data_IF_144033729595
#
_entry.id   IF_144033729595
#
_cell.length_a   1.000
_cell.length_b   1.000
_cell.length_c   1.000
_cell.angle_alpha   90.00
_cell.angle_beta   90.00
_cell.angle_gamma   90.00
#
_symmetry.space_group_name_H-M   'P 1'
#
loop_
_entity.id
_entity.type
_entity.pdbx_description
1 polymer ?
#
# COMPACT_ATOMS: atom_id res chain seq x y z
N UNK A 1 -6.84 -3.94 -3.01
CA UNK A 1 -5.99 -4.38 -3.95
C UNK A 1 -7.18 -5.26 -5.52
N UNK A 2 -8.02 -5.85 -4.91
CA UNK A 2 -9.16 -5.90 -5.89
C UNK A 2 -9.75 -4.60 -6.37
N UNK A 3 -9.80 -3.77 -5.74
CA UNK A 3 -10.71 -2.49 -6.25
C UNK A 3 -9.30 -1.54 -7.54
N UNK A 4 -8.01 -1.76 -7.32
CA UNK A 4 -7.13 -1.19 -8.34
C UNK A 4 -7.11 -2.07 -9.18
N UNK A 5 -7.16 -3.38 -9.18
CA UNK A 5 -7.21 -4.16 -10.23
C UNK A 5 -8.32 -3.79 -11.43
N UNK A 6 -9.59 -3.86 -10.20
CA UNK A 6 -11.24 -3.51 -10.81
C UNK A 6 -10.84 -2.06 -11.79
N UNK A 7 -10.04 -1.38 -11.21
CA UNK A 7 -9.72 0.45 -12.13
C UNK A 7 -8.94 0.40 -13.16
N UNK A 8 -8.32 -0.84 -12.78
CA UNK A 8 -7.13 -0.42 -14.29
C UNK A 8 -7.85 -1.61 -15.63
N UNK A 9 -8.82 -2.73 -15.36
CA UNK A 9 -9.43 -3.37 -16.12
C UNK A 9 -10.13 -2.27 -17.46
N UNK A 10 -10.71 -1.21 -16.86
CA UNK A 10 -11.42 -0.19 -17.96
C UNK A 10 -10.79 -0.18 -18.94
N UNK A 11 -11.61 0.08 -20.07
CA UNK A 11 -11.03 -0.09 -21.48
C UNK A 11 -10.28 1.60 -21.61
N UNK A 12 -10.79 2.45 -21.06
CA UNK A 12 -9.73 3.53 -20.98
C UNK A 12 -8.78 3.49 -19.33
N UNK A 13 -8.02 2.97 -19.37
CA UNK A 13 -7.39 2.98 -18.46
C UNK A 13 -5.89 3.39 -18.69
N UNK A 14 -5.34 4.17 -17.90
CA UNK A 14 -3.76 4.77 -18.36
C UNK A 14 -2.67 4.04 -17.39
N UNK A 15 -3.95 3.23 -16.64
CA UNK A 15 -2.21 2.41 -16.00
C UNK A 15 -3.08 1.40 -16.20
N UNK A 16 -1.62 0.24 -16.30
CA UNK A 16 -1.66 -1.18 -16.39
C UNK A 16 -0.96 -1.75 -14.93
N UNK A 17 -1.45 -3.03 -13.88
CA UNK A 17 -1.05 -3.48 -13.07
C UNK A 17 0.05 -5.08 -13.92
N UNK A 18 1.28 -4.47 -13.21
CA UNK A 18 2.28 -5.57 -14.19
C UNK A 18 2.44 -6.78 -13.54
N UNK A 19 2.44 -6.67 -11.73
CA UNK A 19 2.50 -7.69 -11.09
C UNK A 19 1.57 -7.50 -9.43
N UNK A 20 1.22 -8.37 -9.05
CA UNK A 20 1.40 -8.05 -7.47
C UNK A 20 2.15 -8.89 -6.56
N UNK A 21 2.88 -8.44 -5.93
CA UNK A 21 4.01 -9.07 -4.70
C UNK A 21 3.48 -8.92 -3.82
N UNK A 22 3.75 -9.85 -3.04
CA UNK A 22 3.47 -10.46 -1.30
C UNK A 22 4.56 -11.19 -1.18
N UNK A 23 5.16 -10.45 0.55
CA UNK A 23 5.92 -11.23 1.18
C UNK A 23 5.23 -13.20 2.27
N UNK A 24 4.04 -12.80 1.99
CA UNK A 24 2.90 -13.72 2.43
C UNK A 24 2.44 -14.75 1.32
N UNK A 25 2.70 -16.28 1.30
CA UNK A 25 2.33 -17.01 0.02
C UNK A 25 0.89 -16.99 0.04
N UNK A 26 -0.23 -17.24 1.06
CA UNK A 26 -1.15 -16.78 1.75
C UNK A 26 -2.40 -15.53 1.47
N UNK A 27 -1.21 -14.95 1.02
CA UNK A 27 -2.24 -13.20 1.00
C UNK A 27 -2.95 -13.36 -0.43
N UNK A 28 -4.83 -13.27 0.30
CA UNK A 28 -5.55 -12.47 -0.56
C UNK A 28 -5.17 -12.06 -1.64
N UNK A 29 -4.28 -11.42 -1.72
CA UNK A 29 -3.85 -10.11 -3.17
C UNK A 29 -3.34 -11.28 -4.01
N UNK A 30 -2.63 -12.04 -3.63
CA UNK A 30 -1.77 -12.94 -4.73
C UNK A 30 -3.29 -13.38 -5.64
N UNK A 31 -4.31 -14.56 -4.26
CA UNK A 31 -5.45 -14.58 -5.35
C UNK A 31 -5.72 -14.47 -5.80
N UNK A 32 -6.59 -13.28 -5.68
CA UNK A 32 -6.78 -11.92 -6.09
C UNK A 32 -5.88 -11.86 -7.68
N UNK A 33 -5.07 -11.34 -7.63
CA UNK A 33 -4.48 -11.10 -9.04
C UNK A 33 -4.43 -12.34 -9.85
N UNK A 34 -3.87 -13.63 -9.78
CA UNK A 34 -4.33 -14.54 -10.08
C UNK A 34 -5.60 -14.77 -11.25
N UNK A 35 -6.69 -14.56 -10.10
CA UNK A 35 -7.89 -14.79 -10.88
C UNK A 35 -8.54 -13.53 -11.64
N UNK A 36 -7.68 -12.31 -11.50
CA UNK A 36 -8.07 -11.04 -12.32
C UNK A 36 -7.00 -11.26 -13.65
N UNK A 37 -6.29 -12.44 -14.04
CA UNK A 37 -5.02 -12.90 -14.55
C UNK A 37 -3.91 -11.65 -15.04
N UNK A 38 -3.70 -11.01 -13.59
CA UNK A 38 -2.57 -10.28 -13.09
C UNK A 38 -1.52 -11.05 -12.57
N UNK A 39 -0.17 -10.91 -12.83
CA UNK A 39 0.72 -11.90 -12.19
C UNK A 39 1.13 -11.91 -10.49
N UNK A 40 0.55 -13.08 -9.75
CA UNK A 40 0.64 -12.56 -8.38
C UNK A 40 2.19 -13.47 -7.79
N UNK A 41 2.94 -12.89 -7.30
CA UNK A 41 4.47 -13.44 -7.21
C UNK A 41 4.80 -13.46 -5.48
N UNK A 42 5.03 -14.37 -4.73
CA UNK A 42 5.57 -14.76 -3.59
C UNK A 42 6.80 -14.45 -3.67
N UNK A 43 7.50 -14.05 -2.81
CA UNK A 43 8.80 -13.39 -2.37
C UNK A 43 9.15 -13.50 -1.05
N UNK A 44 9.86 -14.20 -0.59
CA UNK A 44 10.39 -14.65 0.76
C UNK A 44 11.27 -13.70 1.31
N UNK A 45 10.58 -13.25 2.14
CA UNK A 45 11.04 -11.83 2.93
C UNK A 45 11.73 -11.31 3.86
N UNK A 46 12.47 -12.68 4.51
CA UNK A 46 13.34 -12.81 6.05
C UNK A 46 14.74 -11.97 5.64
N UNK A 47 15.14 -11.94 5.09
CA UNK A 47 16.72 -11.33 4.27
C UNK A 47 16.58 -10.73 2.66
N UNK A 48 16.86 -9.72 2.51
CA UNK A 48 17.14 -9.33 1.39
C UNK A 48 15.77 -8.87 0.40
N UNK A 49 14.86 -8.63 0.97
CA UNK A 49 13.37 -8.57 0.59
C UNK A 49 13.62 -7.65 -0.41
N UNK A 50 13.76 -6.12 -0.40
CA UNK A 50 14.05 -5.45 -1.59
C UNK A 50 14.58 -5.78 -2.94
N UNK A 51 16.33 -6.32 -2.74
CA UNK A 51 17.23 -6.75 -3.52
C UNK A 51 16.29 -8.26 -4.47
N UNK A 52 15.68 -8.82 -3.63
CA UNK A 52 14.60 -9.98 -4.64
C UNK A 52 13.61 -9.24 -5.28
N UNK A 53 12.98 -8.34 -5.08
CA UNK A 53 11.44 -8.05 -5.39
C UNK A 53 12.16 -6.99 -6.70
N UNK A 54 13.83 -6.08 -6.83
CA UNK A 54 14.11 -5.19 -7.54
C UNK A 54 13.92 -6.22 -9.14
N UNK A 55 14.69 -7.78 -9.63
CA UNK A 55 14.30 -7.81 -11.05
C UNK A 55 12.94 -7.77 -11.38
N UNK A 56 11.87 -7.75 -10.73
CA UNK A 56 10.59 -7.11 -10.59
C UNK A 56 9.97 -5.74 -11.25
N UNK A 57 11.19 -4.86 -10.91
CA UNK A 57 10.81 -3.54 -10.43
C UNK A 57 11.12 -2.79 -12.17
N UNK A 58 12.21 -3.62 -12.77
CA UNK A 58 12.87 -2.74 -13.99
C UNK A 58 12.01 -2.03 -15.01
N UNK A 59 10.99 -2.33 -14.97
CA UNK A 59 9.76 -1.78 -16.16
C UNK A 59 8.82 -0.81 -14.97
N UNK A 60 8.65 -0.65 -14.04
CA UNK A 60 7.71 -0.31 -13.70
C UNK A 60 8.11 1.34 -13.04
N UNK A 61 7.07 2.17 -13.30
CA UNK A 61 7.19 3.78 -13.02
C UNK A 61 6.47 3.90 -11.85
N UNK A 62 5.42 2.95 -11.37
CA UNK A 62 5.03 3.56 -9.77
C UNK A 62 4.45 1.83 -9.05
N UNK A 63 4.88 1.90 -7.90
CA UNK A 63 4.83 1.08 -6.38
C UNK A 63 3.89 1.71 -5.80
N UNK A 64 2.71 1.05 -5.85
CA UNK A 64 1.72 1.16 -4.72
C UNK A 64 1.78 0.18 -3.86
N UNK A 65 2.26 0.70 -2.18
CA UNK A 65 1.82 -0.28 -1.30
C UNK A 65 0.71 -0.22 -0.53
N UNK A 66 0.14 -1.50 -0.39
CA UNK A 66 -1.40 -1.70 0.10
C UNK A 66 -1.03 -3.21 1.27
N UNK A 67 -1.15 -2.37 2.71
CA UNK A 67 -1.27 -3.41 3.71
C UNK A 67 -0.07 -3.61 3.90
N UNK A 68 1.16 -3.46 2.92
CA UNK A 68 2.73 -3.78 3.61
C UNK A 68 3.09 -3.89 4.77
N UNK A 69 3.44 -4.66 5.61
CA UNK A 69 3.70 -4.24 7.21
C UNK A 69 4.92 -4.36 7.30
N UNK A 70 6.14 -3.99 6.12
CA UNK A 70 7.47 -4.00 6.50
C UNK A 70 8.14 -2.24 6.38
N UNK A 71 9.37 -1.99 6.89
CA UNK A 71 9.51 -0.95 7.01
C UNK A 71 10.79 -1.00 5.49
N UNK A 72 10.44 -0.38 4.62
CA UNK A 72 11.53 -0.06 3.75
C UNK A 72 12.75 0.77 3.82
N UNK A 73 14.18 0.13 3.38
CA UNK A 73 15.25 1.11 3.71
C UNK A 73 15.23 2.04 3.00
N UNK A 74 16.08 2.74 3.54
CA UNK A 74 16.10 4.44 2.88
C UNK A 74 16.66 4.61 1.71
N UNK A 75 17.75 3.69 1.03
CA UNK A 75 18.19 3.94 0.29
C UNK A 75 16.87 3.34 -0.94
N UNK A 76 15.92 2.18 -0.92
CA UNK A 76 15.07 2.26 -1.66
C UNK A 76 13.79 3.01 -1.60
N UNK A 77 13.59 3.56 -0.50
CA UNK A 77 12.59 4.61 -0.30
C UNK A 77 13.09 5.88 -1.78
N UNK A 78 14.60 6.43 -1.24
CA UNK A 78 15.08 7.17 -2.33
C UNK A 78 15.39 7.27 -3.66
N UNK A 79 15.37 5.50 -4.12
CA UNK A 79 15.85 5.35 -5.42
C UNK A 79 14.29 5.33 -5.87
N UNK A 80 13.05 5.28 -5.70
CA UNK A 80 11.85 5.36 -6.03
C UNK A 80 11.02 6.90 -5.54
N UNK A 81 11.90 7.48 -5.17
CA UNK A 81 11.26 9.03 -4.79
C UNK A 81 10.10 9.11 -5.77
N UNK A 82 8.92 9.86 -5.64
CA UNK A 82 7.85 10.58 -6.30
C UNK A 82 7.19 9.31 -6.87
N UNK A 83 7.96 8.07 -6.97
CA UNK A 83 7.14 7.12 -7.65
C UNK A 83 6.85 5.76 -6.73
N UNK A 84 6.71 6.01 -5.65
CA UNK A 84 6.60 4.80 -4.19
C UNK A 84 5.54 5.64 -3.31
N UNK A 85 4.06 5.03 -3.44
CA UNK A 85 2.68 5.77 -3.03
C UNK A 85 2.48 4.26 -1.95
N UNK A 86 1.53 4.55 -1.04
CA UNK A 86 1.26 4.04 0.13
C UNK A 86 -0.61 4.60 0.64
N UNK A 87 -1.43 3.53 1.12
CA UNK A 87 -2.39 3.63 1.31
C UNK A 87 -2.55 3.68 2.69
N UNK A 88 -2.28 4.63 3.73
CA UNK A 88 -2.68 4.22 5.19
C UNK A 88 -3.75 4.21 5.58
N UNK A 89 -4.51 3.50 6.79
CA UNK A 89 -6.10 3.02 6.86
C UNK A 89 -6.45 4.60 8.06
N UNK A 90 -5.48 5.52 8.17
CA UNK A 90 -6.34 6.69 8.98
C UNK A 90 -6.27 7.93 8.19
N UNK A 91 -6.65 8.74 8.94
CA UNK A 91 -6.86 10.61 8.26
C UNK A 91 -5.66 10.91 8.50
N UNK A 92 -4.66 11.27 8.21
CA UNK A 92 -3.12 11.67 8.59
C UNK A 92 -3.39 13.01 8.58
N UNK A 93 -2.10 13.01 9.59
CA UNK A 93 -1.56 12.98 10.15
C UNK A 93 -1.82 12.00 11.87
N UNK A 94 -3.02 12.23 11.90
CA UNK A 94 -3.96 11.24 12.78
C UNK A 94 -3.30 9.83 13.17
N UNK A 95 -2.73 9.04 13.86
CA UNK A 95 -2.79 7.73 13.67
C UNK A 95 -2.04 7.16 12.95
N UNK A 96 -0.82 7.54 12.95
CA UNK A 96 0.53 6.92 12.00
C UNK A 96 0.53 5.27 12.77
N UNK A 97 1.24 4.69 11.66
CA UNK A 97 2.20 3.48 12.18
C UNK A 97 1.24 2.53 11.95
N UNK A 98 1.36 1.24 13.40
CA UNK A 98 0.57 -0.22 12.58
C UNK A 98 -0.70 -0.22 14.11
N UNK A 99 -1.77 -0.46 13.44
CA UNK A 99 -2.96 -0.34 14.36
C UNK A 99 -3.89 0.84 13.86
N UNK A 100 -3.73 1.83 13.15
CA UNK A 100 -4.29 2.85 13.44
C UNK A 100 -5.84 2.84 13.38
N UNK A 101 -6.66 1.75 12.99
CA UNK A 101 -8.07 1.77 13.35
C UNK A 101 -8.57 1.59 14.51
N UNK A 102 -7.44 0.49 15.43
CA UNK A 102 -7.55 0.19 16.60
C UNK A 102 -7.13 1.62 17.41
N UNK A 103 -6.08 2.51 17.34
CA UNK A 103 -5.51 3.96 17.88
C UNK A 103 -6.84 4.97 17.77
N UNK A 104 -7.66 5.19 16.45
CA UNK A 104 -8.71 5.92 16.58
C UNK A 104 -9.75 5.34 17.55
N UNK A 105 -9.97 4.22 17.76
CA UNK A 105 -11.07 3.70 18.40
C UNK A 105 -10.65 3.85 20.04
N UNK A 106 -9.79 3.70 20.42
CA UNK A 106 -8.77 3.79 21.86
C UNK A 106 -8.76 5.30 22.28
N UNK A 107 -8.39 6.13 20.95
CA UNK A 107 -8.64 7.39 21.38
C UNK A 107 -10.21 8.04 21.09
N UNK A 108 -11.00 7.45 21.27
CA UNK A 108 -12.30 7.66 20.99
C UNK A 108 -12.86 8.87 20.03
N UNK A 109 -12.55 8.68 19.12
CA UNK A 109 -12.25 9.83 17.66
C UNK A 109 -13.86 9.60 17.13
N UNK A 110 -14.70 10.31 16.91
CA UNK A 110 -15.63 10.49 16.04
C UNK A 110 -15.72 10.29 14.49
N UNK A 111 -14.18 10.39 13.90
CA UNK A 111 -13.63 10.05 12.58
C UNK A 111 -12.54 9.48 12.69
N UNK A 112 -12.27 9.13 11.44
CA UNK A 112 -10.84 8.58 11.55
C UNK A 112 -10.85 8.50 9.49
N UNK A 113 -9.98 7.58 8.43
CA UNK A 113 -9.91 7.82 7.09
C UNK A 113 -8.95 6.82 6.37
N UNK A 114 -8.87 7.76 5.24
CA UNK A 114 -7.65 6.38 4.97
C UNK A 114 -6.78 8.18 4.20
N UNK A 115 -5.79 7.66 4.05
CA UNK A 115 -4.50 8.59 3.10
C UNK A 115 -4.10 7.51 2.23
N UNK A 116 -3.88 8.42 1.06
CA UNK A 116 -2.44 8.25 -0.22
C UNK A 116 -1.85 9.27 -0.08
N UNK A 117 -0.46 8.68 0.18
CA UNK A 117 0.54 9.69 0.00
C UNK A 117 1.83 8.90 -0.13
N UNK A 118 2.72 9.58 -0.94
CA UNK A 118 3.76 9.70 -1.51
C UNK A 118 5.18 9.02 0.16
N UNK A 119 5.50 8.22 -0.11
CA UNK A 119 6.69 7.38 1.02
C UNK A 119 7.86 7.72 1.11
N UNK A 120 8.28 8.56 2.19
CA UNK A 120 9.56 9.06 3.09
C UNK A 120 10.24 7.78 3.77
N UNK A 121 11.38 8.18 4.39
CA UNK A 121 11.75 7.72 5.46
C UNK A 121 11.33 7.42 6.70
N UNK A 122 10.32 9.10 6.97
CA UNK A 122 9.90 8.67 8.36
C UNK A 122 8.64 8.19 7.72
N UNK A 123 7.93 7.34 9.00
CA UNK A 123 7.11 6.48 8.71
C UNK A 123 5.36 7.36 8.43
N UNK A 124 4.73 6.78 7.69
CA UNK A 124 3.31 7.78 7.42
C UNK A 124 2.93 9.27 7.35
N UNK A 125 4.78 10.33 7.19
CA UNK A 125 4.82 11.53 6.96
C UNK A 125 5.43 11.54 5.29
N UNK A 126 4.93 11.24 4.29
CA UNK A 126 5.27 11.96 3.24
C UNK A 126 3.84 12.75 2.87
N UNK A 127 4.38 13.35 1.79
CA UNK A 127 3.62 14.16 1.16
C UNK A 127 2.07 13.33 0.73
N UNK A 128 0.87 14.29 1.12
CA UNK A 128 -0.62 14.15 0.79
C UNK A 128 -0.87 13.78 -0.64
N UNK A 129 -1.58 12.53 -1.15
CA UNK A 129 -1.92 12.76 -2.67
C UNK A 129 -3.08 13.20 -2.76
N UNK A 130 -3.90 12.42 -1.55
CA UNK A 130 -5.60 12.10 -1.61
C UNK A 130 -5.72 11.66 0.00
N UNK A 131 -7.23 12.34 0.54
CA UNK A 131 -7.05 11.89 2.09
C UNK A 131 -9.22 11.39 1.87
N UNK A 132 -9.75 10.23 2.16
CA UNK A 132 -11.28 10.39 2.29
C UNK A 132 -11.35 10.01 4.26
N UNK A 133 -12.24 10.86 4.62
CA UNK A 133 -12.74 10.92 5.67
C UNK A 133 -13.90 9.88 6.34
N UNK A 134 -13.62 9.29 7.27
CA UNK A 134 -14.96 8.28 7.70
C UNK A 134 -15.69 8.26 8.75
N UNK A 135 -16.75 8.15 9.01
CA UNK A 135 -17.11 8.53 10.81
C UNK A 135 -17.51 7.28 11.20
N UNK A 136 -16.77 7.31 12.46
CA UNK A 136 -16.64 5.97 13.42
C UNK A 136 -18.07 5.61 13.93
N UNK A 137 -18.71 4.65 14.21
CA UNK A 137 -20.33 4.38 14.23
C UNK A 137 -19.87 3.71 16.01
N UNK A 138 -20.56 3.83 16.87
CA UNK A 138 -21.03 3.59 17.95
C UNK A 138 -20.88 1.99 18.37
N UNK A 139 -20.66 1.25 16.93
CA UNK A 139 -21.10 -0.31 17.00
C UNK A 139 -19.26 -0.64 16.51
N UNK A 140 -18.52 0.31 16.44
CA UNK A 140 -17.40 0.04 15.38
C UNK A 140 -16.27 -0.04 17.24
#
# INVERSE_FOLDING_TARGET
>A
MESLIKSTTKKNSLVDILAVISNNSSAKGLIVANKKKVPGIFVVSKKNFEKKVAKYLEDIDLICLAGFMQVLSVDFVRAWSSRLINIHPSYLPEFKGLNAQEQAIKAKASSTGCTVHYVNPKIDSGEIIMQKKVKILKKD
#
